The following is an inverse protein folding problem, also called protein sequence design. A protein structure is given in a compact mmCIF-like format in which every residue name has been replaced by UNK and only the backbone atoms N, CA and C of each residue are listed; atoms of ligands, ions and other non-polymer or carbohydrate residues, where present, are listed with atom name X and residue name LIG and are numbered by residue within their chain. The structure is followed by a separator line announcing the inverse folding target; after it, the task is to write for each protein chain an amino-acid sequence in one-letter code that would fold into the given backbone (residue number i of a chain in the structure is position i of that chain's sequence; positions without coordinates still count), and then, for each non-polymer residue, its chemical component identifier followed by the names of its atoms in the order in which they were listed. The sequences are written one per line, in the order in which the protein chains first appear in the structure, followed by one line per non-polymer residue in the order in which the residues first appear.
data_IF_948149292748
#
_entry.id   IF_948149292748
#
_cell.length_a   1.000
_cell.length_b   1.000
_cell.length_c   1.000
_cell.angle_alpha   90.00
_cell.angle_beta   90.00
_cell.angle_gamma   90.00
#
_symmetry.space_group_name_H-M   'P 1'
#
loop_
_entity.id
_entity.type
_entity.pdbx_description
1 polymer ?
#
# COMPACT_ATOMS: atom_id res chain seq x y z
N UNK A 1 -11.82 -3.63 32.41
CA UNK A 1 -13.05 -4.38 31.99
C UNK A 1 -13.34 -4.00 30.57
N UNK A 2 -13.93 -2.95 31.21
CA UNK A 2 -14.41 -2.26 29.39
C UNK A 2 -13.65 -1.83 28.72
N UNK A 3 -12.57 -1.11 29.01
CA UNK A 3 -10.95 -0.11 28.17
C UNK A 3 -10.56 -1.38 27.62
N UNK A 4 -10.26 -2.51 28.42
CA UNK A 4 -9.82 -3.73 28.07
C UNK A 4 -10.42 -4.75 26.93
N UNK A 5 -11.36 -4.32 27.11
CA UNK A 5 -12.78 -5.20 26.35
C UNK A 5 -13.86 -4.41 25.48
N UNK A 6 -13.36 -3.66 24.44
CA UNK A 6 -13.84 -2.71 23.52
C UNK A 6 -15.12 -2.92 23.10
N UNK A 7 -15.00 -4.02 22.74
CA UNK A 7 -16.79 -4.94 21.97
C UNK A 7 -17.81 -5.49 22.95
N UNK A 8 -17.59 -5.57 24.52
CA UNK A 8 -18.11 -5.64 25.27
C UNK A 8 -19.26 -4.53 25.76
N UNK A 9 -20.66 -5.22 25.58
CA UNK A 9 -21.88 -3.98 26.27
C UNK A 9 -21.82 -4.28 27.20
N UNK A 10 -22.91 -3.48 28.00
CA UNK A 10 -22.95 -3.34 29.26
C UNK A 10 -23.48 -4.99 29.84
N UNK A 11 -23.90 -5.41 29.05
CA UNK A 11 -24.86 -6.70 29.26
C UNK A 11 -24.04 -7.78 29.93
N UNK A 12 -22.70 -8.20 28.76
CA UNK A 12 -21.42 -8.83 29.18
C UNK A 12 -20.74 -8.26 30.32
N UNK A 13 -20.77 -6.90 30.45
CA UNK A 13 -19.71 -6.87 31.12
C UNK A 13 -20.45 -7.30 32.89
N UNK A 14 -21.62 -7.58 32.66
CA UNK A 14 -22.26 -7.27 33.45
C UNK A 14 -21.92 -8.84 34.25
N UNK A 15 -22.31 -9.70 32.82
CA UNK A 15 -22.01 -11.02 33.23
C UNK A 15 -20.35 -11.61 33.61
N UNK A 16 -19.38 -10.53 33.06
CA UNK A 16 -18.26 -10.88 33.89
C UNK A 16 -18.09 -10.45 35.13
N UNK A 17 -18.79 -9.34 35.76
CA UNK A 17 -18.58 -9.30 37.39
C UNK A 17 -19.77 -9.41 38.21
N UNK A 18 -20.75 -10.69 37.78
CA UNK A 18 -21.52 -11.53 38.02
C UNK A 18 -20.43 -12.90 38.37
N UNK A 19 -19.29 -12.65 37.33
CA UNK A 19 -18.62 -14.21 37.90
C UNK A 19 -17.50 -13.63 39.24
N UNK A 20 -17.55 -12.26 39.14
CA UNK A 20 -16.90 -11.71 40.27
C UNK A 20 -17.42 -11.55 41.48
N UNK A 21 -18.75 -12.41 41.71
CA UNK A 21 -20.11 -12.30 43.15
C UNK A 21 -20.11 -11.01 43.02
N UNK A 22 -19.95 -9.48 41.76
CA UNK A 22 -20.83 -8.28 42.18
C UNK A 22 -21.80 -7.84 41.13
N UNK A 23 -23.11 -8.40 41.78
CA UNK A 23 -24.45 -7.45 41.25
C UNK A 23 -24.40 -6.41 40.94
N UNK A 24 -24.54 -6.22 39.93
CA UNK A 24 -24.97 -4.66 39.50
C UNK A 24 -25.53 -4.83 38.05
N UNK A 25 -26.41 -4.08 38.20
CA UNK A 25 -27.45 -3.89 37.15
C UNK A 25 -26.80 -2.99 35.71
N UNK A 26 -27.38 -3.32 34.24
CA UNK A 26 -26.67 -3.01 33.45
C UNK A 26 -27.01 -1.58 33.30
N UNK A 27 -27.98 -0.79 33.17
CA UNK A 27 -28.32 0.58 33.74
C UNK A 27 -26.89 1.24 34.55
N UNK A 28 -26.88 0.55 35.64
CA UNK A 28 -25.97 1.19 36.55
C UNK A 28 -24.43 1.50 35.84
N UNK A 29 -24.10 0.03 34.81
CA UNK A 29 -22.66 -0.28 34.42
C UNK A 29 -22.70 0.94 33.45
N UNK A 30 -23.81 0.95 32.39
CA UNK A 30 -24.51 2.26 31.70
C UNK A 30 -23.69 3.75 32.19
N UNK A 31 -24.60 4.22 33.21
CA UNK A 31 -24.24 5.34 33.81
C UNK A 31 -22.97 5.66 34.52
N UNK A 32 -22.34 4.20 34.57
CA UNK A 32 -20.55 4.51 35.54
C UNK A 32 -19.94 5.08 34.34
N UNK A 33 -20.19 3.74 33.00
CA UNK A 33 -19.14 4.34 31.76
C UNK A 33 -19.39 5.82 31.11
N UNK A 34 -20.74 6.11 31.34
CA UNK A 34 -21.03 7.53 30.96
C UNK A 34 -20.35 8.88 31.44
N UNK A 35 -20.51 8.46 33.02
CA UNK A 35 -19.45 8.99 33.61
C UNK A 35 -18.18 9.21 33.82
N UNK A 36 -17.41 7.96 33.57
CA UNK A 36 -16.24 8.23 32.89
C UNK A 36 -15.75 8.44 31.49
N UNK A 37 -16.99 8.87 30.94
CA UNK A 37 -17.15 9.19 29.67
C UNK A 37 -16.21 8.13 28.41
N UNK A 38 -16.66 6.99 29.11
CA UNK A 38 -16.46 5.83 28.07
C UNK A 38 -18.14 5.63 27.27
N UNK A 39 -17.39 5.36 25.61
CA UNK A 39 -19.03 5.42 25.07
C UNK A 39 -19.78 3.88 24.79
N UNK A 40 -20.71 3.89 24.35
CA UNK A 40 -21.30 2.33 24.14
C UNK A 40 -20.31 1.69 23.58
N UNK A 41 -20.31 -0.11 23.71
CA UNK A 41 -19.73 -0.47 22.40
C UNK A 41 -19.37 -0.78 21.34
N UNK A 42 -20.61 -0.17 20.39
CA UNK A 42 -20.14 -0.05 19.07
C UNK A 42 -19.72 0.71 18.99
N UNK A 43 -19.40 2.46 19.44
CA UNK A 43 -18.67 2.94 19.32
C UNK A 43 -17.03 3.35 19.68
N UNK A 44 -17.24 2.33 20.80
CA UNK A 44 -15.76 1.93 21.49
C UNK A 44 -15.00 0.89 20.31
N UNK A 45 -15.81 -0.02 19.65
CA UNK A 45 -14.85 -1.35 18.77
C UNK A 45 -15.00 -0.58 17.48
N UNK A 46 -14.97 0.56 17.40
CA UNK A 46 -14.59 0.98 15.69
C UNK A 46 -13.23 0.90 15.45
N UNK A 47 -13.16 -0.19 14.98
CA UNK A 47 -11.89 -0.02 14.23
C UNK A 47 -11.26 0.85 13.81
N UNK A 48 -10.31 1.71 13.83
CA UNK A 48 -9.44 2.51 13.40
C UNK A 48 -8.83 2.14 12.02
N UNK A 49 -8.94 3.23 11.55
CA UNK A 49 -8.55 2.67 9.51
C UNK A 49 -7.15 2.11 10.03
N UNK A 50 -6.28 3.25 10.86
CA UNK A 50 -5.13 2.69 11.01
C UNK A 50 -4.96 1.24 11.67
N UNK A 51 -5.88 0.76 12.27
CA UNK A 51 -5.64 -0.39 13.06
C UNK A 51 -5.93 -1.81 12.35
N UNK A 52 -7.24 -1.60 11.35
CA UNK A 52 -7.46 -1.94 9.81
C UNK A 52 -6.05 -2.19 9.41
N UNK A 53 -5.72 -1.09 8.75
CA UNK A 53 -4.21 -1.28 7.67
C UNK A 53 -2.94 -2.44 8.33
N UNK A 54 -2.89 -2.49 9.46
CA UNK A 54 -1.95 -3.00 10.17
C UNK A 54 -1.94 -4.13 10.61
N UNK A 55 -3.40 -4.18 10.77
CA UNK A 55 -3.57 -5.68 11.17
C UNK A 55 -3.98 -6.73 9.63
N UNK A 56 -4.17 -5.99 8.41
CA UNK A 56 -4.39 -6.62 7.78
C UNK A 56 -3.30 -6.65 6.59
N UNK A 57 -2.42 -5.57 6.61
CA UNK A 57 -1.37 -4.91 6.13
C UNK A 57 -0.41 -5.99 4.75
N UNK A 58 -0.47 -7.17 5.37
CA UNK A 58 -0.36 -8.10 4.18
C UNK A 58 -0.85 -9.08 2.99
N UNK A 59 -1.71 -7.78 3.40
CA UNK A 59 -2.91 -8.51 2.59
C UNK A 59 -3.85 -7.48 1.76
N UNK A 60 -3.41 -6.44 2.03
CA UNK A 60 -3.89 -5.31 1.20
C UNK A 60 -3.05 -4.93 -0.25
N UNK A 61 -3.56 -4.55 -1.09
CA UNK A 61 -3.00 -3.73 -2.13
C UNK A 61 -3.75 -2.35 -2.36
N UNK A 62 -2.97 -1.62 -3.02
CA UNK A 62 -3.07 -0.33 -2.64
C UNK A 62 -3.58 0.29 -3.97
N UNK A 63 -4.43 0.94 -4.52
CA UNK A 63 -4.26 1.47 -6.08
C UNK A 63 -4.33 3.39 -5.51
N UNK A 64 -3.54 3.90 -7.18
CA UNK A 64 -3.83 5.02 -7.17
C UNK A 64 -3.12 5.97 -8.80
N UNK A 65 -3.50 6.84 -8.99
CA UNK A 65 -3.44 7.30 -10.11
C UNK A 65 -2.64 8.51 -9.98
N UNK A 66 -1.47 9.11 -10.65
CA UNK A 66 -0.76 10.28 -11.21
C UNK A 66 -0.68 10.61 -12.40
N UNK A 67 -0.46 12.02 -12.63
CA UNK A 67 -0.42 12.52 -14.27
C UNK A 67 0.99 13.50 -14.29
N UNK A 68 1.61 13.51 -15.18
CA UNK A 68 2.72 13.22 -15.85
C UNK A 68 2.01 14.36 -17.21
N UNK A 69 2.98 15.58 -17.30
CA UNK A 69 3.25 16.23 -18.77
C UNK A 69 4.25 15.85 -19.81
N UNK A 70 4.06 15.46 -20.15
CA UNK A 70 5.35 15.58 -21.50
C UNK A 70 6.05 16.99 -22.19
N UNK A 71 6.53 17.13 -22.59
CA UNK A 71 7.79 17.89 -23.39
C UNK A 71 6.43 18.81 -24.45
N UNK A 72 5.80 18.15 -24.96
CA UNK A 72 4.56 18.96 -25.59
C UNK A 72 3.19 18.90 -24.89
N UNK A 73 3.50 18.86 -23.50
CA UNK A 73 2.09 19.59 -22.95
C UNK A 73 1.24 18.03 -22.82
N UNK A 74 1.23 17.11 -23.30
CA UNK A 74 0.82 15.90 -23.29
C UNK A 74 0.56 15.33 -22.23
N UNK A 75 -0.82 15.10 -21.75
CA UNK A 75 -1.25 14.76 -20.10
C UNK A 75 -1.12 12.90 -20.37
N UNK A 76 -0.20 12.31 -19.19
CA UNK A 76 -0.23 10.89 -19.35
C UNK A 76 -0.98 10.52 -18.14
N UNK A 77 -1.37 9.83 -17.63
CA UNK A 77 -1.64 9.19 -16.56
C UNK A 77 -0.95 7.78 -16.09
N UNK A 78 -0.49 8.03 -14.75
CA UNK A 78 0.57 6.72 -14.45
C UNK A 78 -0.72 5.73 -13.49
N UNK A 79 -0.68 4.43 -13.49
CA UNK A 79 -1.61 3.94 -12.13
C UNK A 79 -0.19 2.99 -11.30
N UNK A 80 -0.70 3.15 -10.16
CA UNK A 80 0.52 1.76 -9.85
C UNK A 80 -0.38 1.23 -8.52
N UNK A 81 -0.07 -0.12 -8.42
CA UNK A 81 -0.37 -0.97 -7.38
C UNK A 81 0.49 -1.22 -6.77
N UNK A 82 0.37 -1.03 -4.89
CA UNK A 82 1.58 -1.16 -3.76
C UNK A 82 0.69 -2.19 -3.33
N UNK A 83 1.54 -3.04 -3.00
CA UNK A 83 1.55 -3.95 -1.73
C UNK A 83 1.71 -3.21 -0.35
N UNK A 84 1.00 -3.31 0.73
CA UNK A 84 1.17 -2.45 1.60
C UNK A 84 2.05 -2.85 2.59
N UNK A 85 2.06 -3.95 2.77
CA UNK A 85 3.10 -4.59 3.87
C UNK A 85 4.46 -4.66 3.34
N UNK A 86 4.87 -4.80 2.16
CA UNK A 86 5.85 -4.78 1.92
C UNK A 86 6.92 -3.46 1.05
N UNK A 87 5.79 -2.57 0.99
CA UNK A 87 6.43 -1.16 -0.22
C UNK A 87 6.27 -2.15 -1.76
N UNK A 88 6.26 -2.69 -2.10
CA UNK A 88 6.76 -3.08 -3.43
C UNK A 88 5.49 -2.55 -4.55
N UNK A 89 5.83 -2.04 -5.47
CA UNK A 89 4.85 -1.78 -6.57
C UNK A 89 4.75 -2.89 -7.63
N UNK A 90 3.85 -3.39 -7.35
CA UNK A 90 3.92 -4.77 -7.68
C UNK A 90 3.46 -4.46 -9.19
N UNK A 91 2.69 -3.30 -10.00
CA UNK A 91 2.23 -3.15 -11.30
C UNK A 91 2.37 -1.86 -11.10
N UNK A 92 1.91 -1.62 -12.93
CA UNK A 92 1.70 0.06 -13.10
C UNK A 92 1.22 -0.24 -14.51
N UNK A 93 1.06 0.80 -14.81
CA UNK A 93 0.23 1.13 -15.98
C UNK A 93 0.26 2.39 -16.46
N UNK A 94 0.77 3.04 -17.69
CA UNK A 94 0.42 4.19 -18.48
C UNK A 94 -0.74 4.72 -19.90
N UNK A 95 -1.33 5.72 -19.49
CA UNK A 95 -2.10 5.62 -20.71
C UNK A 95 -2.21 7.46 -21.04
N UNK A 96 -2.87 7.58 -22.24
CA UNK A 96 -3.35 9.49 -22.04
C UNK A 96 -4.79 9.22 -21.68
N UNK A 97 -5.67 8.09 -21.81
CA UNK A 97 -6.72 8.32 -21.59
C UNK A 97 -7.38 6.86 -20.94
N UNK A 98 -7.36 6.99 -19.25
CA UNK A 98 -7.90 6.27 -18.27
C UNK A 98 -8.94 6.40 -17.71
N UNK A 99 -9.85 5.73 -19.03
CA UNK A 99 -10.93 4.73 -19.30
C UNK A 99 -11.32 3.98 -18.36
N UNK A 100 -12.26 3.16 -18.24
CA UNK A 100 -13.12 2.49 -17.46
C UNK A 100 -12.87 0.97 -17.98
N UNK A 101 -12.55 0.83 -19.65
CA UNK A 101 -11.98 -0.63 -20.13
C UNK A 101 -10.67 -0.44 -19.97
N UNK A 102 -9.69 0.56 -20.29
CA UNK A 102 -8.32 0.73 -19.54
C UNK A 102 -8.03 -0.34 -18.39
N UNK A 103 -8.71 0.85 -17.50
CA UNK A 103 -9.01 0.43 -16.20
C UNK A 103 -8.82 -1.32 -15.77
N UNK A 104 -10.01 -1.37 -15.95
CA UNK A 104 -10.40 -2.91 -16.23
C UNK A 104 -9.30 -4.04 -16.60
N UNK A 105 -8.77 -3.34 -17.77
CA UNK A 105 -7.76 -4.26 -18.48
C UNK A 105 -6.17 -4.05 -17.09
N UNK A 106 -5.91 -3.32 -16.71
CA UNK A 106 -5.01 -3.20 -15.77
C UNK A 106 -5.37 -4.12 -14.22
N UNK A 107 -6.67 -3.86 -13.88
CA UNK A 107 -6.95 -4.80 -12.64
C UNK A 107 -7.08 -6.57 -13.27
N UNK A 108 -7.18 -7.26 -14.28
CA UNK A 108 -6.64 -8.55 -14.92
C UNK A 108 -5.54 -8.86 -15.32
N UNK A 109 -4.48 -7.38 -15.87
CA UNK A 109 -2.85 -7.41 -15.71
C UNK A 109 -2.32 -7.92 -14.12
N UNK A 110 -3.04 -6.80 -13.26
CA UNK A 110 -2.50 -7.23 -11.94
C UNK A 110 -3.14 -8.54 -11.14
N UNK A 111 -4.22 -8.92 -11.61
CA UNK A 111 -4.82 -10.36 -10.84
C UNK A 111 -3.82 -11.64 -11.23
N UNK A 112 -3.29 -11.41 -12.81
CA UNK A 112 -2.17 -12.41 -13.15
C UNK A 112 -0.67 -12.25 -12.68
N UNK A 113 -0.90 -11.27 -12.55
CA UNK A 113 0.59 -10.53 -11.81
C UNK A 113 0.95 -10.88 -9.87
N UNK A 114 -0.40 -11.13 -9.36
CA UNK A 114 -0.50 -11.73 -8.06
C UNK A 114 -0.64 -12.82 -7.78
N UNK A 115 -1.15 -13.82 -8.69
CA UNK A 115 -1.22 -15.24 -9.18
C UNK A 115 0.42 -15.62 -9.46
N UNK A 116 1.06 -15.03 -10.35
CA UNK A 116 2.75 -15.61 -10.32
C UNK A 116 3.42 -15.35 -9.24
N UNK A 117 3.46 -14.19 -8.79
CA UNK A 117 4.00 -13.94 -7.38
C UNK A 117 3.72 -14.27 -6.16
N UNK A 118 2.72 -15.13 -6.53
CA UNK A 118 1.95 -15.86 -5.03
C UNK A 118 1.69 -14.93 -4.37
N UNK A 119 1.19 -13.99 -4.60
CA UNK A 119 0.81 -12.60 -3.63
C UNK A 119 -0.84 -13.22 -3.19
N UNK A 120 -1.44 -13.34 -2.37
CA UNK A 120 -2.79 -13.78 -1.80
C UNK A 120 -3.25 -12.36 -1.04
N UNK A 121 -3.74 -11.63 -2.12
CA UNK A 121 -4.56 -10.08 -1.88
C UNK A 121 -5.73 -10.46 -1.46
N UNK A 122 -6.32 -10.26 -0.41
CA UNK A 122 -7.69 -9.92 0.26
C UNK A 122 -8.64 -8.74 0.03
N UNK A 123 -7.90 -7.78 -0.04
CA UNK A 123 -8.36 -6.30 -0.08
C UNK A 123 -7.44 -5.29 -1.07
N UNK A 124 -8.38 -4.72 -1.79
CA UNK A 124 -7.92 -3.32 -2.81
C UNK A 124 -8.19 -2.17 -2.17
N UNK A 125 -7.64 -1.35 -1.77
CA UNK A 125 -8.18 -0.08 -1.58
C UNK A 125 -7.59 1.25 -2.47
N UNK A 126 -8.70 1.87 -3.09
CA UNK A 126 -8.15 2.94 -3.70
C UNK A 126 -9.38 4.27 -3.13
N UNK A 127 -9.20 5.21 -3.89
CA UNK A 127 -10.17 6.53 -3.79
C UNK A 127 -11.41 6.92 -4.56
N UNK A 128 -12.12 7.68 -4.16
CA UNK A 128 -13.44 7.79 -5.38
C UNK A 128 -13.35 8.18 -6.50
N UNK A 129 -12.05 8.06 -7.03
CA UNK A 129 -11.89 8.34 -8.83
C UNK A 129 -12.68 7.65 -9.28
N UNK A 130 -13.77 8.54 -10.83
CA UNK A 130 -14.46 8.45 -11.08
C UNK A 130 -13.80 7.06 -12.32
N UNK A 131 -12.69 7.07 -12.41
CA UNK A 131 -11.74 6.44 -13.71
C UNK A 131 -12.03 4.19 -12.90
N UNK A 132 -11.96 4.51 -11.38
CA UNK A 132 -12.05 2.94 -11.01
C UNK A 132 -13.54 3.29 -11.37
N UNK A 133 -14.21 2.55 -12.58
CA UNK A 133 -15.09 1.93 -12.77
C UNK A 133 -15.69 0.34 -11.84
N UNK A 134 -17.15 0.19 -12.11
CA UNK A 134 -17.52 -1.26 -11.63
C UNK A 134 -16.95 -2.40 -12.31
N UNK A 135 -16.46 -2.47 -13.90
CA UNK A 135 -15.80 -3.59 -14.26
C UNK A 135 -14.54 -3.90 -13.35
N UNK A 136 -13.45 -3.03 -13.26
CA UNK A 136 -12.25 -3.16 -12.27
C UNK A 136 -12.78 -3.53 -10.99
N UNK A 137 -13.57 -2.87 -10.76
CA UNK A 137 -14.12 -3.80 -9.05
C UNK A 137 -14.57 -4.80 -9.02
N UNK A 138 -15.51 -5.31 -10.27
CA UNK A 138 -15.88 -6.63 -10.85
C UNK A 138 -14.69 -7.62 -11.02
N UNK A 139 -13.88 -7.66 -11.49
CA UNK A 139 -12.36 -8.65 -11.55
C UNK A 139 -11.97 -8.77 -10.58
N UNK A 140 -11.67 -7.95 -9.22
CA UNK A 140 -11.11 -8.08 -8.23
C UNK A 140 -12.10 -9.10 -7.18
N UNK A 141 -13.41 -8.90 -7.07
CA UNK A 141 -14.31 -9.39 -6.85
C UNK A 141 -14.50 -10.83 -7.07
N UNK A 142 -14.27 -11.06 -8.46
CA UNK A 142 -14.77 -12.35 -8.76
C UNK A 142 -13.29 -13.40 -8.59
N UNK A 143 -12.38 -12.46 -7.91
CA UNK A 143 -11.01 -13.10 -7.37
C UNK A 143 -11.13 -13.20 -6.18
N UNK A 144 -12.14 -13.06 -5.12
CA UNK A 144 -12.12 -13.18 -4.22
C UNK A 144 -11.75 -11.55 -3.41
N UNK A 145 -11.49 -10.66 -4.13
CA UNK A 145 -10.55 -9.14 -2.97
C UNK A 145 -11.52 -8.29 -3.02
N UNK A 146 -11.90 -8.30 -2.05
CA UNK A 146 -12.56 -7.16 -1.62
C UNK A 146 -12.68 -5.94 -1.95
N UNK A 147 -13.01 -4.81 -2.54
CA UNK A 147 -12.68 -3.85 -3.03
C UNK A 147 -13.13 -2.89 -1.53
N UNK A 148 -12.12 -1.96 -1.10
CA UNK A 148 -12.77 -0.64 -0.09
C UNK A 148 -12.33 0.46 -0.83
N UNK A 149 -13.59 1.53 -1.03
CA UNK A 149 -13.18 2.78 -1.11
C UNK A 149 -12.08 3.60 0.05
N UNK A 150 -11.62 4.55 0.15
CA UNK A 150 -11.17 5.21 1.36
C UNK A 150 -12.07 6.38 1.60
N UNK A 151 -12.29 6.20 2.67
CA UNK A 151 -13.28 6.81 3.57
C UNK A 151 -13.23 8.58 3.10
N UNK A 152 -14.74 9.33 2.91
CA UNK A 152 -14.00 10.51 2.12
C UNK A 152 -13.68 11.52 3.84
N UNK A 153 -13.64 11.15 4.87
CA UNK A 153 -13.68 11.92 5.82
C UNK A 153 -12.20 11.33 6.53
N UNK A 154 -11.21 10.79 5.51
CA UNK A 154 -9.84 9.97 5.93
C UNK A 154 -8.69 10.35 5.36
N UNK A 155 -8.26 11.82 4.76
CA UNK A 155 -7.88 12.31 4.09
C UNK A 155 -6.08 11.80 4.32
N UNK A 156 -5.42 10.95 5.03
CA UNK A 156 -4.91 10.07 5.17
C UNK A 156 -4.90 8.31 4.89
N UNK A 157 -6.00 8.04 4.34
CA UNK A 157 -6.37 6.77 4.08
C UNK A 157 -5.43 6.34 3.26
N UNK A 158 -5.20 6.96 2.01
CA UNK A 158 -4.29 7.00 1.18
C UNK A 158 -2.61 7.30 1.01
N UNK A 159 -2.28 8.09 2.62
CA UNK A 159 -1.08 8.35 2.44
C UNK A 159 0.37 7.64 2.31
N UNK A 160 0.42 6.50 1.78
CA UNK A 160 0.97 5.58 1.38
C UNK A 160 1.35 5.54 -0.09
N UNK A 161 0.22 5.57 -0.61
CA UNK A 161 0.50 6.09 -2.17
C UNK A 161 0.64 7.47 -2.30
N UNK A 162 0.17 7.73 -1.62
CA UNK A 162 1.01 9.47 -1.86
C UNK A 162 2.56 9.73 -1.35
N UNK A 163 2.88 8.83 -0.59
CA UNK A 163 4.35 9.15 -0.34
C UNK A 163 5.07 8.22 -1.33
N UNK A 164 4.85 7.27 -2.18
CA UNK A 164 5.14 6.50 -3.17
C UNK A 164 5.15 6.98 -4.29
N UNK A 165 3.97 7.83 -4.47
CA UNK A 165 4.07 9.19 -5.75
C UNK A 165 4.86 9.86 -6.01
N UNK A 166 5.09 10.74 -4.44
CA UNK A 166 5.93 11.52 -4.42
C UNK A 166 7.65 11.03 -4.34
N UNK A 167 7.86 10.00 -3.82
CA UNK A 167 8.94 9.95 -4.08
C UNK A 167 9.58 8.95 -5.42
N UNK A 168 8.46 8.46 -6.10
CA UNK A 168 8.71 8.29 -7.59
C UNK A 168 9.05 10.01 -8.54
N UNK A 169 8.39 11.06 -8.20
CA UNK A 169 8.24 12.17 -8.47
C UNK A 169 9.84 12.59 -8.01
N UNK A 170 9.52 13.36 -6.87
CA UNK A 170 10.90 13.78 -6.86
C UNK A 170 12.25 12.94 -6.70
N UNK A 171 12.15 12.04 -6.98
CA UNK A 171 13.43 10.76 -6.94
C UNK A 171 13.65 10.47 -7.91
N UNK A 172 13.26 10.53 -9.62
CA UNK A 172 13.10 10.33 -10.78
C UNK A 172 12.48 11.57 -11.42
N UNK A 173 10.70 11.27 -11.56
CA UNK A 173 10.42 12.11 -13.20
C UNK A 173 10.30 13.81 -12.80
N UNK A 174 10.71 13.95 -11.81
CA UNK A 174 10.38 15.78 -11.65
C UNK A 174 12.07 16.58 -12.24
N UNK A 175 13.07 15.31 -12.33
CA UNK A 175 14.14 15.10 -13.05
C UNK A 175 14.40 14.91 -14.23
N UNK A 176 13.59 14.92 -14.60
CA UNK A 176 13.09 13.76 -16.50
C UNK A 176 12.20 14.90 -17.40
N UNK A 177 12.82 14.90 -18.64
CA UNK A 177 12.22 15.41 -19.79
C UNK A 177 11.39 13.87 -20.46
N UNK A 178 9.82 13.64 -20.19
CA UNK A 178 9.02 13.00 -20.40
C UNK A 178 8.59 13.26 -21.87
N UNK A 179 9.07 12.78 -23.04
CA UNK A 179 9.01 12.88 -24.50
C UNK A 179 7.44 12.09 -24.97
N UNK A 180 7.24 11.44 -24.40
CA UNK A 180 5.84 10.22 -25.04
C UNK A 180 5.74 9.35 -23.71
N UNK A 181 4.67 8.54 -24.37
CA UNK A 181 4.06 7.07 -23.57
C UNK A 181 5.25 6.36 -23.06
N UNK A 182 5.36 5.82 -24.34
CA UNK A 182 6.60 4.77 -24.40
C UNK A 182 7.74 4.73 -23.35
N UNK A 183 8.65 6.14 -23.50
CA UNK A 183 9.71 6.74 -22.64
C UNK A 183 9.10 7.08 -21.28
N UNK A 184 8.03 7.32 -21.02
CA UNK A 184 7.91 6.94 -19.54
C UNK A 184 7.51 6.34 -18.84
N UNK A 185 6.85 4.99 -19.66
CA UNK A 185 6.86 3.46 -18.97
C UNK A 185 8.12 3.24 -19.31
N UNK A 186 8.96 3.43 -20.20
CA UNK A 186 10.56 2.59 -20.16
C UNK A 186 10.98 3.08 -18.76
N UNK A 187 10.98 4.76 -18.30
CA UNK A 187 11.87 5.06 -16.77
C UNK A 187 10.98 4.63 -15.82
N UNK A 188 9.61 4.62 -15.96
CA UNK A 188 8.71 4.21 -14.93
C UNK A 188 9.35 2.67 -14.50
N UNK A 189 9.30 1.88 -15.52
CA UNK A 189 9.77 0.79 -14.99
C UNK A 189 11.33 0.14 -15.11
N UNK A 190 12.48 0.97 -14.92
CA UNK A 190 13.73 1.04 -14.65
C UNK A 190 13.88 1.53 -13.42
N UNK A 191 12.92 3.10 -12.91
CA UNK A 191 12.92 3.17 -11.93
C UNK A 191 12.26 2.26 -10.95
N UNK A 192 11.04 1.88 -10.69
CA UNK A 192 10.22 0.81 -10.15
C UNK A 192 11.54 -0.49 -10.22
N UNK A 193 12.22 -0.94 -11.15
CA UNK A 193 13.37 -2.25 -10.81
C UNK A 193 14.25 -1.49 -9.80
N UNK A 194 14.67 -0.29 -9.71
CA UNK A 194 15.86 0.17 -8.67
C UNK A 194 14.83 0.65 -7.50
N UNK A 195 13.56 0.93 -7.40
CA UNK A 195 12.81 1.42 -6.04
C UNK A 195 12.21 -0.47 -5.02
N UNK A 196 11.92 -1.66 -6.18
CA UNK A 196 11.85 -2.76 -5.56
C UNK A 196 13.25 -3.41 -4.76
N UNK A 197 14.02 -3.66 -5.71
CA UNK A 197 15.58 -4.46 -5.35
C UNK A 197 16.50 -3.63 -4.82
N UNK A 198 16.57 -2.42 -4.75
CA UNK A 198 17.95 -1.84 -4.76
C UNK A 198 17.58 -0.66 -3.57
N UNK A 199 16.63 0.12 -3.71
CA UNK A 199 16.89 1.30 -2.58
C UNK A 199 15.89 0.89 -1.26
N UNK A 200 16.72 1.21 -0.28
CA UNK A 200 16.61 1.18 0.98
C UNK A 200 15.25 1.85 1.37
N UNK A 201 14.47 1.21 2.21
CA UNK A 201 13.09 1.61 2.69
C UNK A 201 12.99 1.95 4.26
N UNK A 202 12.89 3.22 4.96
CA UNK A 202 12.75 3.29 6.50
C UNK A 202 11.60 3.03 6.94
N UNK A 203 10.62 2.90 6.42
CA UNK A 203 9.23 2.15 6.81
C UNK A 203 9.66 0.14 6.76
N UNK A 204 10.67 -0.24 5.81
CA UNK A 204 11.02 -1.81 6.14
C UNK A 204 12.54 -1.83 7.03
N UNK A 205 12.91 -0.99 7.97
CA UNK A 205 14.17 -0.47 8.55
C UNK A 205 15.30 -0.93 7.63
N UNK A 206 15.24 -0.05 6.68
CA UNK A 206 16.18 -0.08 5.39
C UNK A 206 16.12 -1.33 4.30
N UNK A 207 15.17 -2.34 4.75
CA UNK A 207 15.56 -3.16 3.43
C UNK A 207 14.78 -2.67 2.19
N UNK A 208 14.97 -3.35 1.32
CA UNK A 208 14.27 -3.43 -0.01
C UNK A 208 12.98 -3.85 0.15
N UNK A 209 11.76 -3.33 -0.64
CA UNK A 209 10.35 -4.32 -1.17
C UNK A 209 10.78 -5.56 -1.22
N UNK A 210 11.36 -5.65 -2.22
CA UNK A 210 11.89 -7.31 -3.14
C UNK A 210 13.08 -7.66 -2.08
N UNK A 211 13.19 -8.63 -1.01
CA UNK A 211 14.21 -8.99 -0.57
C UNK A 211 15.51 -9.62 -1.35
N UNK A 212 16.51 -9.22 -0.97
CA UNK A 212 17.98 -9.61 -2.06
C UNK A 212 18.01 -11.48 -1.60
N UNK A 213 18.31 -12.16 -2.55
CA UNK A 213 18.69 -13.70 -2.53
C UNK A 213 20.00 -13.55 -2.23
N UNK A 214 20.68 -12.75 -2.93
CA UNK A 214 22.00 -12.95 -2.75
C UNK A 214 22.88 -12.57 -1.70
N UNK A 215 23.55 -13.14 -1.03
CA UNK A 215 24.40 -12.32 0.13
C UNK A 215 25.02 -11.55 -0.13
N UNK A 216 24.81 -10.80 1.36
CA UNK A 216 25.50 -9.43 1.07
C UNK A 216 27.03 -9.41 1.35
N UNK A 217 27.78 -9.38 0.27
CA UNK A 217 29.34 -9.41 0.34
C UNK A 217 29.59 -8.21 1.33
N UNK A 218 30.72 -8.93 2.32
CA UNK A 218 31.43 -7.74 3.01
C UNK A 218 32.83 -7.28 2.64
N UNK A 219 32.89 -7.87 1.92
CA UNK A 219 35.04 -7.63 1.00
C UNK A 219 34.77 -7.94 -0.05
N UNK A 220 35.61 -7.24 -1.21
CA UNK A 220 35.85 -6.85 -2.45
C UNK A 220 35.52 -5.17 -3.10
N UNK A 221 35.89 -5.09 -4.22
CA UNK A 221 35.45 -3.66 -4.52
C UNK A 221 34.51 -2.89 -4.96
N UNK A 222 34.23 -1.75 -4.50
CA UNK A 222 32.54 -1.38 -4.92
C UNK A 222 32.24 -0.83 -6.11
N UNK A 223 31.41 -1.60 -6.66
CA UNK A 223 30.49 -0.89 -7.51
C UNK A 223 29.62 -0.21 -7.79
N UNK A 224 29.69 0.70 -8.95
CA UNK A 224 28.71 1.40 -8.70
C UNK A 224 28.12 1.30 -9.92
N UNK A 225 26.63 0.79 -10.16
CA UNK A 225 26.05 0.86 -11.40
C UNK A 225 24.74 2.06 -11.77
N UNK A 226 24.82 2.93 -12.90
CA UNK A 226 24.02 3.83 -13.20
C UNK A 226 23.22 3.39 -13.50
N UNK A 227 21.90 4.17 -13.49
CA UNK A 227 20.86 4.15 -13.90
C UNK A 227 20.00 5.37 -14.08
N UNK A 228 19.03 5.47 -15.25
CA UNK A 228 17.99 6.15 -15.81
C UNK A 228 19.46 7.96 -16.26
N UNK A 229 20.27 7.06 -16.76
CA UNK A 229 21.35 8.55 -16.78
C UNK A 229 21.93 8.90 -16.39
N UNK A 230 22.25 8.49 -14.92
CA UNK A 230 23.58 8.25 -13.57
C UNK A 230 22.39 9.08 -13.28
N UNK A 231 21.15 9.22 -12.96
CA UNK A 231 20.09 10.35 -12.18
C UNK A 231 20.32 9.07 -10.91
N UNK A 232 19.88 7.94 -11.12
CA UNK A 232 20.22 6.53 -9.79
C UNK A 232 21.59 5.97 -9.87
N UNK A 233 21.98 5.78 -8.64
CA UNK A 233 23.16 4.89 -8.36
C UNK A 233 23.36 4.11 -7.26
N UNK A 234 23.46 2.33 -7.92
CA UNK A 234 23.28 1.73 -7.03
C UNK A 234 24.66 1.17 -6.76
N UNK A 235 24.93 0.81 -5.55
CA UNK A 235 26.12 0.57 -4.85
C UNK A 235 26.10 -1.05 -4.67
N UNK A 236 27.06 -2.24 -4.64
CA UNK A 236 27.34 -3.26 -4.73
C UNK A 236 28.97 -3.66 -4.50
N UNK A 237 29.21 -4.90 -3.77
CA UNK A 237 30.80 -5.39 -4.07
C UNK A 237 30.91 -6.68 -5.04
N UNK A 238 31.77 -6.13 -5.69
CA UNK A 238 32.58 -7.44 -6.58
C UNK A 238 32.62 -8.95 -5.89
N UNK A 239 32.18 -9.98 -6.60
CA UNK A 239 32.86 -11.16 -5.92
C UNK A 239 34.42 -10.91 -5.63
N UNK A 240 34.96 -11.54 -4.60
CA UNK A 240 36.07 -11.88 -4.80
C UNK A 240 36.36 -12.70 -5.55
N UNK A 241 37.64 -12.74 -6.29
CA UNK A 241 38.19 -14.30 -7.56
C UNK A 241 38.30 -14.70 -6.71
N UNK A 242 37.91 -15.82 -6.95
CA UNK A 242 38.34 -17.38 -6.39
C UNK A 242 40.02 -17.69 -7.02
N UNK A 243 40.32 -17.39 -5.34
CA UNK A 243 42.26 -17.81 -5.76
C UNK A 243 42.55 -19.16 -6.42
N UNK A 244 42.76 -19.27 -7.31
CA UNK A 244 43.14 -20.41 -8.03
C UNK A 244 44.47 -20.95 -7.35
#
# INVERSE_FOLDING_TARGET
MAKENPKWGCVRVRGELLKLRHRVSATAIRNLLRRHRIGPAPMRSRQTWKAFLRAQGPAIVLTDFFAIDTVLLRRLYVLFYLELATRRVIWFGVTDRPDAAWVTQQARNLSWELEDIGVKARFLIHDHDRKYGGGSDGVFQAGGVKVIRTPIAAPRANSHMERQIGSTRRECLDWLLILNRRHLERIVREWLEHYNTARPHRALELRTPIARSDPVLTSGAVLCRERLGGLVREYSRAPMPIAA
#
